data_IF_593348066001
#
_entry.id   IF_593348066001
#
_cell.length_a   1.000
_cell.length_b   1.000
_cell.length_c   1.000
_cell.angle_alpha   90.00
_cell.angle_beta   90.00
_cell.angle_gamma   90.00
#
_symmetry.space_group_name_H-M   'P 1'
#
loop_
_entity.id
_entity.type
_entity.pdbx_description
1 polymer ?
#
# COMPACT_ATOMS: atom_id res chain seq x y z
N UNK A 1 30.16 15.93 -7.03
CA UNK A 1 28.29 15.19 -7.55
C UNK A 1 27.70 16.22 -7.59
N UNK A 2 27.01 15.67 -9.09
CA UNK A 2 26.22 15.94 -9.27
C UNK A 2 24.45 16.69 -8.49
N UNK A 3 24.37 17.97 -8.20
CA UNK A 3 23.39 18.40 -7.54
C UNK A 3 22.34 18.26 -8.76
N UNK A 4 21.13 17.94 -8.42
CA UNK A 4 20.08 18.55 -8.76
C UNK A 4 19.95 20.03 -9.67
N UNK A 5 19.66 20.75 -11.01
CA UNK A 5 19.01 21.53 -11.32
C UNK A 5 17.83 22.35 -10.45
N UNK A 6 17.68 23.48 -10.47
CA UNK A 6 16.55 24.36 -10.38
C UNK A 6 15.15 23.53 -10.62
N UNK A 7 14.88 22.94 -12.03
CA UNK A 7 14.26 22.07 -12.58
C UNK A 7 13.95 20.99 -12.22
N UNK A 8 14.98 20.22 -12.03
CA UNK A 8 14.58 18.79 -11.23
C UNK A 8 14.53 18.70 -9.76
N UNK A 9 14.73 19.91 -9.01
CA UNK A 9 14.51 20.05 -7.52
C UNK A 9 12.93 20.58 -7.93
N UNK A 10 11.91 21.51 -8.76
CA UNK A 10 10.77 21.72 -8.51
C UNK A 10 10.04 20.37 -9.17
N UNK A 11 10.64 20.03 -10.24
CA UNK A 11 10.00 18.63 -10.62
C UNK A 11 10.09 17.64 -9.14
N UNK A 12 10.92 17.40 -8.33
CA UNK A 12 11.10 16.70 -7.72
C UNK A 12 9.88 16.79 -6.25
N UNK A 13 9.68 17.93 -5.77
CA UNK A 13 8.99 18.65 -4.84
C UNK A 13 7.38 18.06 -5.45
N UNK A 14 7.13 18.51 -6.57
CA UNK A 14 6.12 18.60 -7.35
C UNK A 14 5.31 16.90 -6.97
N UNK A 15 6.06 16.44 -7.63
CA UNK A 15 5.90 14.49 -7.97
C UNK A 15 5.83 14.42 -6.08
N UNK A 16 6.75 14.86 -5.44
CA UNK A 16 6.64 14.22 -4.02
C UNK A 16 4.86 14.62 -3.27
N UNK A 17 4.78 15.95 -3.90
CA UNK A 17 3.35 16.73 -3.04
C UNK A 17 2.16 15.73 -3.78
N UNK A 18 2.01 15.52 -4.77
CA UNK A 18 1.11 14.47 -5.67
C UNK A 18 0.93 13.29 -4.86
N UNK A 19 1.92 12.70 -4.90
CA UNK A 19 2.26 11.07 -4.02
C UNK A 19 1.74 11.52 -2.42
N UNK A 20 1.87 12.30 -2.01
CA UNK A 20 1.52 12.55 -0.70
C UNK A 20 0.36 13.02 -0.66
N UNK A 21 -0.71 13.71 -1.57
CA UNK A 21 -2.26 13.76 -1.33
C UNK A 21 -2.75 12.28 -1.91
N UNK A 22 -2.18 11.46 -2.65
CA UNK A 22 -2.33 10.55 -3.41
C UNK A 22 -2.40 9.51 -2.00
N UNK A 23 -1.35 9.09 -1.64
CA UNK A 23 -1.82 8.66 0.16
C UNK A 23 -2.71 9.19 0.94
N UNK A 24 -2.98 10.61 1.23
CA UNK A 24 -4.17 11.05 1.99
C UNK A 24 -5.38 10.20 1.39
N UNK A 25 -5.18 10.43 0.02
CA UNK A 25 -6.95 10.06 -0.84
C UNK A 25 -6.68 8.32 -0.17
N UNK A 26 -6.02 7.81 -0.38
CA UNK A 26 -6.25 5.95 0.12
C UNK A 26 -6.26 5.67 1.84
N UNK A 27 -5.59 6.94 2.27
CA UNK A 27 -5.87 6.22 4.08
C UNK A 27 -6.85 6.51 4.41
N UNK A 28 -7.85 7.77 3.64
CA UNK A 28 -8.69 8.34 4.02
C UNK A 28 -10.25 7.40 3.77
N UNK A 29 -9.83 7.06 1.94
CA UNK A 29 -11.00 6.45 1.51
C UNK A 29 -11.55 5.00 1.97
N UNK A 30 -10.27 4.06 2.07
CA UNK A 30 -10.32 3.18 2.73
C UNK A 30 -11.10 2.56 3.69
N UNK A 31 -10.79 3.22 4.79
CA UNK A 31 -11.78 2.78 5.85
C UNK A 31 -13.21 3.75 5.57
N UNK A 32 -12.93 5.01 5.44
CA UNK A 32 -14.22 5.45 5.22
C UNK A 32 -15.37 4.57 4.51
N UNK A 33 -15.37 4.18 3.24
CA UNK A 33 -16.80 3.53 2.30
C UNK A 33 -16.57 2.94 3.71
N UNK A 34 -16.09 1.85 4.28
CA UNK A 34 -15.97 0.77 5.55
C UNK A 34 -16.67 0.99 6.41
N UNK A 35 -16.81 2.61 7.06
CA UNK A 35 -17.75 3.17 7.88
C UNK A 35 -18.64 3.26 7.10
N UNK A 36 -19.11 3.85 5.95
CA UNK A 36 -20.16 4.41 5.33
C UNK A 36 -21.39 2.69 5.13
N UNK A 37 -20.84 1.79 4.44
CA UNK A 37 -21.05 0.10 4.52
C UNK A 37 -21.75 -0.14 5.35
N UNK A 38 -21.13 -0.11 6.88
CA UNK A 38 -21.53 -0.84 7.76
C UNK A 38 -22.74 -0.12 8.21
N UNK A 39 -22.65 1.15 8.42
CA UNK A 39 -24.21 1.79 8.92
C UNK A 39 -25.27 1.68 8.05
N UNK A 40 -25.02 1.26 6.91
CA UNK A 40 -25.65 1.25 5.63
C UNK A 40 -26.19 -0.28 5.93
N UNK A 41 -25.95 -1.43 7.04
CA UNK A 41 -26.36 -2.48 7.24
C UNK A 41 -25.80 -3.69 6.11
N UNK A 42 -25.02 -2.83 5.28
CA UNK A 42 -24.49 -4.18 3.96
C UNK A 42 -23.24 -4.85 5.56
N UNK A 43 -23.53 -6.34 4.50
CA UNK A 43 -22.71 -7.16 4.71
C UNK A 43 -21.28 -7.10 4.93
N UNK A 44 -20.33 -7.85 6.38
CA UNK A 44 -18.98 -7.28 6.56
C UNK A 44 -18.24 -8.11 5.09
N UNK A 45 -18.83 -9.51 4.26
CA UNK A 45 -18.02 -9.75 3.19
C UNK A 45 -18.66 -9.24 1.79
N UNK A 46 -19.36 -8.85 2.04
CA UNK A 46 -19.89 -7.81 0.72
C UNK A 46 -18.96 -6.51 0.83
N UNK A 47 -18.76 -5.78 2.32
CA UNK A 47 -18.30 -4.80 2.32
C UNK A 47 -17.00 -4.98 1.79
N UNK A 48 -16.01 -6.21 2.51
CA UNK A 48 -14.75 -6.70 2.07
C UNK A 48 -14.49 -6.88 0.67
N UNK A 49 -15.39 -7.59 0.21
CA UNK A 49 -15.52 -7.83 -1.63
C UNK A 49 -15.22 -6.25 -2.13
N UNK A 50 -16.16 -5.19 -1.80
CA UNK A 50 -16.16 -4.27 -2.54
C UNK A 50 -14.57 -3.30 -2.03
N UNK A 51 -14.14 -3.53 -1.40
CA UNK A 51 -12.42 -3.29 -0.84
C UNK A 51 -11.61 -3.43 -1.89
N UNK A 52 -12.11 -5.28 -2.23
CA UNK A 52 -11.12 -5.51 -3.23
C UNK A 52 -11.04 -5.04 -4.95
N UNK A 53 -12.11 -3.72 -4.98
CA UNK A 53 -12.33 -3.40 -6.69
C UNK A 53 -10.54 -2.19 -6.71
N UNK A 54 -10.45 -1.08 -5.35
CA UNK A 54 -8.82 -0.65 -5.98
C UNK A 54 -7.77 -1.65 -6.31
N UNK A 55 -7.44 -2.39 -5.71
CA UNK A 55 -6.20 -3.77 -6.08
C UNK A 55 -6.63 -4.59 -7.49
N UNK A 56 -7.78 -5.10 -7.75
CA UNK A 56 -8.31 -5.29 -8.32
C UNK A 56 -7.84 -4.17 -9.71
N UNK A 57 -8.27 -3.29 -9.80
CA UNK A 57 -7.83 -1.86 -10.42
C UNK A 57 -6.31 -2.24 -11.07
N UNK A 58 -5.58 -1.73 -10.06
CA UNK A 58 -4.03 -1.93 -10.12
C UNK A 58 -3.27 -2.80 -10.59
N UNK A 59 -4.02 -4.31 -10.20
CA UNK A 59 -3.41 -5.53 -10.94
C UNK A 59 -4.20 -5.49 -12.56
N UNK A 60 -4.97 -5.34 -12.30
CA UNK A 60 -5.71 -4.65 -14.47
C UNK A 60 -4.71 -3.93 -15.02
N UNK A 61 -4.06 -2.52 -14.81
CA UNK A 61 -3.41 -2.08 -15.39
C UNK A 61 -2.10 -2.06 -15.78
N UNK A 62 -1.42 -2.28 -14.14
CA UNK A 62 -0.74 -2.79 -14.66
C UNK A 62 0.61 -3.35 -15.88
N UNK A 63 0.26 -4.51 -16.33
CA UNK A 63 0.84 -5.03 -17.60
C UNK A 63 0.64 -4.15 -19.11
N UNK A 64 -0.40 -3.13 -18.77
CA UNK A 64 -0.79 -2.26 -19.73
C UNK A 64 -0.04 -0.89 -19.80
N UNK A 65 0.16 -0.56 -18.84
CA UNK A 65 0.75 0.93 -18.35
C UNK A 65 1.97 1.67 -19.41
N UNK A 66 3.29 0.46 -19.36
CA UNK A 66 4.39 0.81 -19.75
C UNK A 66 4.18 1.25 -20.94
N UNK A 67 3.50 0.80 -22.10
CA UNK A 67 3.22 1.31 -23.88
C UNK A 67 2.65 2.37 -23.52
N UNK A 68 1.73 3.42 -23.40
CA UNK A 68 1.06 4.36 -22.93
C UNK A 68 2.21 5.40 -22.35
N UNK A 69 3.06 5.00 -21.52
CA UNK A 69 4.25 5.66 -20.94
C UNK A 69 5.50 6.25 -21.70
N UNK A 70 5.65 4.94 -22.63
CA UNK A 70 6.84 5.50 -23.56
C UNK A 70 6.44 6.63 -24.68
N UNK A 71 4.97 6.13 -25.11
CA UNK A 71 4.17 6.69 -26.09
C UNK A 71 3.87 8.17 -25.76
N UNK A 72 3.48 8.60 -24.67
CA UNK A 72 2.67 9.33 -24.07
C UNK A 72 3.93 10.61 -23.18
N UNK A 73 4.21 9.93 -22.56
CA UNK A 73 5.57 10.51 -21.73
C UNK A 73 4.87 10.69 -20.17
N UNK A 74 5.62 10.56 -19.20
CA UNK A 74 5.22 10.58 -17.82
C UNK A 74 4.18 11.89 -17.23
N UNK A 75 4.03 12.63 -17.75
CA UNK A 75 3.24 13.90 -17.75
C UNK A 75 1.70 13.61 -17.97
N UNK A 76 1.09 12.72 -19.74
CA UNK A 76 0.30 12.62 -19.58
C UNK A 76 -0.33 11.32 -18.79
N UNK A 77 0.48 10.79 -18.52
CA UNK A 77 0.37 9.44 -17.89
C UNK A 77 -0.23 9.78 -16.27
N UNK A 78 0.52 10.62 -15.90
CA UNK A 78 -0.17 11.16 -14.26
C UNK A 78 -1.26 12.37 -13.95
N UNK A 79 -1.61 13.10 -15.66
CA UNK A 79 -2.73 13.69 -15.50
C UNK A 79 -3.96 12.58 -15.83
N UNK A 80 -3.94 11.81 -16.92
CA UNK A 80 -4.95 10.75 -16.90
C UNK A 80 -4.77 9.82 -15.42
N UNK A 81 -4.26 9.67 -14.98
CA UNK A 81 -4.17 9.04 -13.61
C UNK A 81 -5.28 9.75 -12.49
N UNK A 82 -4.58 10.72 -12.41
CA UNK A 82 -5.04 11.46 -11.23
C UNK A 82 -6.48 12.02 -11.79
N UNK A 83 -6.54 12.53 -13.00
CA UNK A 83 -8.24 13.23 -13.60
C UNK A 83 -9.15 11.83 -13.56
N UNK A 84 -9.14 10.40 -13.64
CA UNK A 84 -9.68 9.35 -13.04
C UNK A 84 -9.84 9.15 -11.71
N UNK A 85 -9.18 9.58 -10.96
CA UNK A 85 -9.37 9.31 -9.41
C UNK A 85 -10.27 10.82 -8.49
N UNK A 86 -9.71 11.74 -9.45
CA UNK A 86 -10.43 12.97 -8.89
C UNK A 86 -11.64 12.67 -9.35
N UNK A 87 -12.21 12.46 -10.53
CA UNK A 87 -13.85 11.90 -11.11
C UNK A 87 -13.93 11.00 -10.55
N UNK A 88 -13.34 9.97 -9.88
CA UNK A 88 -13.94 8.64 -8.79
C UNK A 88 -14.28 9.28 -7.98
N UNK A 89 -13.52 9.94 -7.00
CA UNK A 89 -13.82 10.55 -5.86
C UNK A 89 -15.19 11.95 -5.86
N UNK A 90 -15.37 12.54 -6.72
CA UNK A 90 -16.56 13.14 -7.13
C UNK A 90 -17.74 12.29 -7.83
N UNK A 91 -17.44 11.42 -7.92
CA UNK A 91 -18.69 10.89 -8.53
C UNK A 91 -19.31 9.54 -7.16
N UNK A 92 -18.71 9.74 -5.83
CA UNK A 92 -19.07 8.85 -4.67
C UNK A 92 -20.35 9.57 -4.41
N UNK A 93 -20.53 10.66 -3.76
CA UNK A 93 -22.04 11.33 -3.65
C UNK A 93 -23.00 11.19 -4.32
N UNK A 94 -23.00 11.16 -5.58
CA UNK A 94 -23.86 11.06 -7.09
C UNK A 94 -24.79 9.74 -6.33
N UNK A 95 -24.50 8.68 -6.35
CA UNK A 95 -24.99 7.39 -6.44
C UNK A 95 -24.66 6.70 -5.29
N UNK A 96 -25.81 5.97 -4.16
CA UNK A 96 -24.66 4.89 -3.52
C UNK A 96 -25.61 3.68 -3.75
N UNK A 97 -24.51 3.08 -4.03
CA UNK A 97 -24.64 1.38 -4.85
C UNK A 97 -23.38 0.44 -4.15
N UNK A 98 -23.46 -0.31 -3.52
CA UNK A 98 -22.32 -1.12 -3.29
C UNK A 98 -21.37 -1.24 -5.29
N UNK A 99 -22.05 -1.70 -6.03
CA UNK A 99 -21.66 -2.11 -7.28
C UNK A 99 -21.07 -1.08 -8.06
N UNK A 100 -21.64 0.23 -7.78
CA UNK A 100 -21.20 1.59 -8.74
C UNK A 100 -19.69 2.04 -7.85
N UNK A 101 -19.56 2.32 -6.48
CA UNK A 101 -18.63 2.33 -5.79
C UNK A 101 -17.47 1.25 -5.55
N UNK A 102 -17.90 -0.03 -6.11
CA UNK A 102 -16.90 -0.83 -6.71
C UNK A 102 -16.15 -0.67 -7.68
N UNK A 103 -17.04 0.17 -8.49
CA UNK A 103 -16.10 0.45 -10.24
C UNK A 103 -15.39 1.37 -9.70
N UNK A 104 -15.90 2.64 -8.80
CA UNK A 104 -15.25 4.00 -8.56
C UNK A 104 -13.93 3.67 -7.97
N UNK A 105 -13.96 2.36 -7.14
CA UNK A 105 -12.97 1.75 -6.34
C UNK A 105 -11.38 0.89 -7.32
N UNK A 106 -12.25 0.39 -8.23
CA UNK A 106 -11.54 -0.10 -9.51
C UNK A 106 -10.74 1.10 -10.08
N UNK A 107 -11.33 2.22 -10.41
CA UNK A 107 -11.61 3.04 -11.16
C UNK A 107 -10.06 3.94 -10.77
N UNK A 108 -10.50 4.32 -9.54
CA UNK A 108 -9.06 4.35 -8.33
C UNK A 108 -7.61 3.84 -8.11
N UNK A 109 -8.24 2.50 -8.57
CA UNK A 109 -7.06 1.93 -8.62
C UNK A 109 -5.99 1.99 -9.67
N UNK A 110 -6.67 1.95 -10.72
CA UNK A 110 -6.43 2.05 -12.45
C UNK A 110 -5.61 3.50 -12.46
N UNK A 111 -6.11 4.29 -12.10
CA UNK A 111 -5.28 6.19 -11.73
C UNK A 111 -4.36 5.90 -10.92
N UNK A 112 -4.43 5.98 -9.66
CA UNK A 112 -3.24 5.63 -8.97
C UNK A 112 -2.53 4.92 -8.97
N UNK A 113 -2.53 3.51 -9.57
CA UNK A 113 -1.40 2.77 -10.64
C UNK A 113 -0.08 3.66 -11.78
N UNK A 114 -1.25 4.21 -12.64
CA UNK A 114 -0.77 5.13 -13.27
C UNK A 114 0.03 5.96 -13.14
N UNK A 115 -0.21 6.56 -11.85
CA UNK A 115 0.32 7.83 -11.11
C UNK A 115 1.13 7.55 -10.74
N UNK A 116 1.44 6.63 -9.26
CA UNK A 116 2.33 5.98 -9.08
C UNK A 116 3.44 5.40 -9.82
N UNK A 117 3.09 4.50 -10.72
CA UNK A 117 4.10 3.89 -11.91
C UNK A 117 4.92 5.28 -12.65
N UNK A 118 4.54 6.02 -12.92
CA UNK A 118 4.73 6.79 -13.94
C UNK A 118 5.76 8.29 -12.68
N UNK A 119 5.50 8.56 -11.70
CA UNK A 119 5.88 9.61 -10.86
C UNK A 119 6.86 8.46 -10.24
N UNK A 120 7.09 7.31 -9.42
CA UNK A 120 7.89 6.98 -9.45
C UNK A 120 9.58 6.52 -10.46
N UNK A 121 8.87 5.86 -11.83
CA UNK A 121 10.08 5.84 -12.54
C UNK A 121 10.26 7.15 -13.54
N UNK A 122 9.69 8.47 -12.82
CA UNK A 122 10.09 9.33 -13.36
C UNK A 122 11.81 10.28 -12.51
N UNK A 123 11.08 9.92 -11.36
CA UNK A 123 11.89 10.15 -10.16
C UNK A 123 13.04 9.33 -10.05
N UNK A 124 13.16 8.09 -10.83
CA UNK A 124 14.05 7.36 -10.94
C UNK A 124 15.30 7.80 -12.12
N UNK A 125 14.66 7.92 -12.96
CA UNK A 125 15.33 8.17 -14.09
C UNK A 125 16.11 9.38 -14.21
N UNK A 126 15.72 10.48 -13.32
CA UNK A 126 16.59 11.90 -13.28
C UNK A 126 17.30 11.49 -12.02
N UNK A 127 16.98 10.93 -11.11
CA UNK A 127 18.15 10.49 -9.94
C UNK A 127 19.64 10.16 -10.01
N UNK A 128 20.59 10.57 -9.89
CA UNK A 128 22.11 10.43 -10.17
C UNK A 128 21.72 9.05 -8.52
N UNK A 129 22.78 8.01 -9.14
CA UNK A 129 22.79 6.45 -8.53
C UNK A 129 23.49 6.97 -6.84
N UNK A 130 24.43 7.56 -6.66
CA UNK A 130 24.77 8.02 -4.97
C UNK A 130 23.00 8.85 -4.32
N UNK A 131 22.19 9.38 -4.90
CA UNK A 131 20.88 10.28 -4.52
C UNK A 131 19.75 8.96 -4.56
N UNK A 132 20.01 8.17 -5.28
CA UNK A 132 18.56 7.39 -6.16
C UNK A 132 17.92 6.63 -4.41
N UNK A 133 18.47 5.73 -3.70
CA UNK A 133 17.83 5.44 -2.72
C UNK A 133 17.28 6.20 -1.36
N UNK A 134 17.89 7.69 -2.04
CA UNK A 134 17.53 9.09 -0.59
C UNK A 134 15.98 9.34 -1.50
N UNK A 135 15.96 9.44 -2.68
CA UNK A 135 14.66 9.82 -3.15
C UNK A 135 13.92 9.22 -3.63
N UNK A 136 13.97 8.06 -3.39
CA UNK A 136 12.82 7.04 -3.19
C UNK A 136 12.57 6.97 -1.94
N UNK A 137 13.46 6.92 -0.58
CA UNK A 137 12.83 6.81 0.06
C UNK A 137 11.53 8.03 0.90
N UNK A 138 12.30 9.18 0.39
CA UNK A 138 11.44 10.56 0.56
C UNK A 138 10.12 10.22 -0.25
N UNK A 139 10.27 9.92 -1.18
CA UNK A 139 8.96 9.63 -2.07
C UNK A 139 8.13 8.41 -1.31
N UNK A 140 8.49 7.59 -0.77
CA UNK A 140 7.82 6.53 0.03
C UNK A 140 7.22 7.32 1.74
N UNK A 141 8.13 7.90 1.74
CA UNK A 141 7.53 8.22 3.72
C UNK A 141 6.59 9.14 3.14
N UNK A 142 6.55 10.50 1.56
CA UNK A 142 5.23 10.89 1.86
C UNK A 142 4.48 10.56 1.74
N UNK A 143 4.12 9.21 0.84
CA UNK A 143 3.07 8.97 0.70
C UNK A 143 2.82 8.30 1.80
N UNK A 144 3.37 7.52 2.87
CA UNK A 144 3.04 7.49 4.02
C UNK A 144 2.54 8.39 5.42
N UNK A 145 2.89 9.30 4.94
CA UNK A 145 2.37 10.27 6.16
C UNK A 145 1.35 10.94 5.40
N UNK A 146 1.17 10.97 3.93
CA UNK A 146 -0.32 11.31 3.84
C UNK A 146 -1.36 10.53 3.98
N UNK A 147 -1.20 9.02 3.84
CA UNK A 147 -1.87 7.61 4.27
C UNK A 147 -2.36 7.63 5.72
N UNK A 148 -0.97 7.97 6.68
CA UNK A 148 -1.20 8.28 7.81
C UNK A 148 -2.13 9.67 8.49
N UNK A 149 -2.35 10.63 7.49
CA UNK A 149 -3.30 11.46 7.68
C UNK A 149 -4.88 11.40 7.44
N UNK A 150 -4.87 10.42 6.38
CA UNK A 150 -6.10 10.17 5.34
C UNK A 150 -7.01 9.96 6.38
N UNK A 151 -7.13 8.54 7.57
CA UNK A 151 -7.90 8.76 8.48
C UNK A 151 -8.50 9.06 9.44
N UNK A 152 -7.90 10.35 9.64
CA UNK A 152 -8.06 11.63 10.25
C UNK A 152 -9.34 12.26 9.59
N UNK A 153 -9.91 12.09 8.27
CA UNK A 153 -10.74 13.00 7.84
C UNK A 153 -11.83 11.94 7.78
N UNK A 154 -11.78 10.59 7.92
CA UNK A 154 -12.67 9.90 7.83
C UNK A 154 -14.05 10.56 8.68
N UNK A 155 -14.02 10.96 9.92
CA UNK A 155 -15.04 12.11 10.94
C UNK A 155 -15.97 12.78 9.99
N UNK A 156 -15.45 13.25 8.96
CA UNK A 156 -15.97 14.13 8.45
C UNK A 156 -17.49 13.71 7.75
N UNK A 157 -17.67 12.57 7.51
CA UNK A 157 -18.80 11.62 7.22
C UNK A 157 -20.23 11.83 8.47
N UNK A 158 -19.65 12.36 9.29
CA UNK A 158 -20.51 12.70 10.47
C UNK A 158 -21.14 13.89 10.10
N UNK A 159 -20.20 14.99 8.96
CA UNK A 159 -21.39 16.33 9.10
C UNK A 159 -22.32 16.06 7.60
N UNK A 160 -21.52 15.44 6.88
CA UNK A 160 -22.19 14.93 5.64
C UNK A 160 -21.34 14.03 4.72
N UNK A 161 -22.48 12.80 4.37
CA UNK A 161 -21.55 11.21 3.98
C UNK A 161 -20.59 11.46 2.96
N UNK A 162 -21.23 12.74 1.86
CA UNK A 162 -20.53 13.01 0.30
C UNK A 162 -19.14 13.84 0.97
N UNK A 163 -18.62 14.64 2.05
CA UNK A 163 -18.02 16.02 2.36
C UNK A 163 -16.33 15.17 2.31
N UNK A 164 -16.26 13.61 2.85
CA UNK A 164 -14.39 13.46 2.84
C UNK A 164 -14.23 13.54 1.39
N UNK A 165 -15.05 12.57 0.75
CA UNK A 165 -14.48 12.62 -0.50
C UNK A 165 -14.97 13.73 -1.55
N UNK A 166 -15.34 15.20 -1.17
CA UNK A 166 -15.22 16.32 -2.15
C UNK A 166 -14.18 16.90 -1.24
N UNK A 167 -13.38 16.73 -0.42
CA UNK A 167 -12.45 17.24 0.56
C UNK A 167 -11.19 16.69 0.09
N UNK A 168 -11.19 14.94 -0.35
CA UNK A 168 -10.24 14.77 -0.83
C UNK A 168 -10.06 14.58 -2.70
N UNK A 169 -11.22 14.75 -3.28
CA UNK A 169 -11.26 15.14 -4.16
C UNK A 169 -10.52 16.65 -4.85
N UNK A 170 -10.88 17.66 -3.93
CA UNK A 170 -10.14 19.23 -4.08
C UNK A 170 -8.92 19.05 -3.65
N UNK A 171 -8.61 18.42 -2.75
CA UNK A 171 -7.09 18.17 -2.26
C UNK A 171 -6.67 17.88 -3.46
N UNK A 172 -6.74 16.71 -4.21
CA UNK A 172 -5.92 16.03 -5.22
C UNK A 172 -6.07 17.08 -6.25
N UNK A 173 -7.25 17.21 -6.88
CA UNK A 173 -7.40 18.70 -8.01
C UNK A 173 -6.42 20.05 -7.37
N UNK A 174 -6.02 20.20 -6.54
CA UNK A 174 -4.86 21.58 -6.09
C UNK A 174 -3.74 20.82 -6.41
N UNK A 175 -3.32 19.70 -5.64
CA UNK A 175 -1.92 19.34 -5.89
C UNK A 175 -2.01 19.07 -7.06
N UNK A 176 -2.80 18.37 -8.06
CA UNK A 176 -2.43 18.02 -9.39
C UNK A 176 -2.15 19.08 -10.58
N UNK A 177 -3.40 20.21 -10.40
CA UNK A 177 -2.90 21.35 -10.76
C UNK A 177 -1.37 21.82 -11.06
N UNK A 178 -0.79 21.00 -9.80
CA UNK A 178 1.12 21.50 -10.03
C UNK A 178 1.78 20.70 -11.34
N UNK A 179 1.13 19.64 -11.59
CA UNK A 179 1.25 19.04 -12.73
C UNK A 179 2.04 19.56 -14.14
N UNK A 180 0.80 20.75 -14.17
CA UNK A 180 0.90 21.48 -15.45
C UNK A 180 2.01 22.43 -15.69
N UNK A 181 2.63 22.73 -14.79
CA UNK A 181 4.12 23.57 -13.86
C UNK A 181 5.35 22.37 -14.87
N UNK A 182 5.05 21.78 -15.00
CA UNK A 182 6.30 20.80 -15.35
C UNK A 182 6.57 20.28 -17.19
N UNK A 183 7.23 20.09 -16.93
CA UNK A 183 7.52 19.93 -18.93
C UNK A 183 7.37 18.40 -18.83
N UNK A 184 6.87 17.79 -19.76
CA UNK A 184 6.65 16.61 -20.08
C UNK A 184 8.24 16.41 -20.53
N UNK A 185 8.35 14.74 -20.15
CA UNK A 185 9.59 14.20 -20.60
C UNK A 185 9.23 12.25 -21.17
N UNK A 186 9.76 11.94 -21.42
CA UNK A 186 9.72 10.53 -22.30
C UNK A 186 10.91 9.56 -21.88
N UNK A 187 10.63 8.41 -21.34
CA UNK A 187 11.34 7.37 -20.86
C UNK A 187 12.69 6.83 -21.95
N UNK A 188 13.80 7.18 -21.49
CA UNK A 188 14.45 6.19 -22.74
C UNK A 188 14.44 5.31 -23.26
N UNK A 189 14.45 4.93 -24.39
CA UNK A 189 14.21 3.30 -24.81
C UNK A 189 14.73 2.29 -24.11
N UNK A 190 14.36 1.23 -23.10
CA UNK A 190 14.33 0.57 -22.86
C UNK A 190 14.82 -0.56 -23.72
N UNK A 191 15.90 -0.66 -24.76
CA UNK A 191 16.17 -1.88 -25.73
C UNK A 191 15.27 -3.27 -25.14
N UNK A 192 14.13 -3.36 -25.79
CA UNK A 192 13.24 -4.48 -25.48
C UNK A 192 13.76 -5.72 -25.90
N UNK A 193 14.54 -6.36 -26.14
CA UNK A 193 14.67 -7.82 -26.55
C UNK A 193 13.82 -8.65 -25.49
N UNK A 194 12.35 -9.09 -25.32
CA UNK A 194 12.00 -10.27 -24.95
C UNK A 194 11.18 -11.53 -25.53
N UNK A 195 10.86 -12.07 -26.02
CA UNK A 195 10.43 -13.07 -26.50
C UNK A 195 9.43 -13.49 -25.65
N UNK A 196 7.92 -13.93 -25.36
CA UNK A 196 6.79 -13.99 -24.34
C UNK A 196 7.22 -15.37 -23.89
N UNK A 197 8.09 -16.53 -24.45
CA UNK A 197 8.54 -17.52 -23.69
C UNK A 197 9.84 -17.04 -23.10
N UNK A 198 10.50 -15.99 -23.05
CA UNK A 198 11.68 -15.75 -22.06
C UNK A 198 10.96 -15.11 -20.53
N UNK A 199 9.88 -14.43 -20.77
CA UNK A 199 8.97 -13.83 -20.17
C UNK A 199 8.46 -15.05 -18.82
N UNK A 200 8.04 -16.53 -18.83
CA UNK A 200 7.29 -17.32 -18.16
C UNK A 200 9.13 -18.04 -17.62
N UNK A 201 9.96 -18.42 -18.06
CA UNK A 201 11.05 -18.73 -17.80
C UNK A 201 12.17 -18.55 -16.70
N UNK A 202 11.61 -16.89 -16.89
CA UNK A 202 12.25 -15.99 -16.10
C UNK A 202 11.49 -15.54 -14.70
N UNK A 203 10.31 -16.09 -14.78
CA UNK A 203 9.06 -15.81 -13.68
C UNK A 203 9.55 -17.08 -12.87
N UNK A 204 9.58 -18.37 -13.50
CA UNK A 204 10.01 -19.59 -12.50
C UNK A 204 11.26 -19.50 -12.32
N UNK A 205 12.35 -18.88 -12.56
CA UNK A 205 13.45 -18.63 -12.26
C UNK A 205 13.53 -17.68 -11.03
N UNK A 206 12.93 -16.50 -10.98
CA UNK A 206 13.05 -15.46 -9.74
C UNK A 206 12.03 -16.32 -8.70
N UNK A 207 11.10 -17.11 -8.83
CA UNK A 207 10.16 -17.28 -8.10
C UNK A 207 11.09 -18.72 -7.41
N UNK A 208 11.83 -19.45 -7.84
CA UNK A 208 12.21 -20.61 -7.16
C UNK A 208 13.43 -19.83 -6.68
N UNK A 209 14.30 -19.26 -6.48
CA UNK A 209 15.06 -18.29 -5.96
C UNK A 209 14.99 -17.44 -4.95
N UNK A 210 13.53 -17.05 -5.23
CA UNK A 210 13.17 -15.71 -3.98
C UNK A 210 11.94 -15.70 -3.53
N UNK A 211 11.17 -17.26 -3.92
CA UNK A 211 9.99 -17.40 -3.21
C UNK A 211 9.65 -16.78 -1.83
N UNK A 212 10.41 -17.27 -0.70
CA UNK A 212 10.80 -16.55 0.43
C UNK A 212 10.58 -15.16 1.00
N UNK A 213 11.12 -14.80 0.21
CA UNK A 213 11.28 -13.15 0.23
C UNK A 213 9.70 -12.43 -0.77
N UNK A 214 8.93 -13.35 -1.41
CA UNK A 214 7.53 -12.61 -1.35
C UNK A 214 6.13 -13.31 -0.33
N UNK A 215 6.68 -13.61 0.71
CA UNK A 215 5.82 -13.60 2.05
C UNK A 215 5.68 -12.64 2.56
N UNK A 216 6.87 -11.64 2.83
CA UNK A 216 6.35 -10.26 3.68
C UNK A 216 5.69 -9.55 3.16
N UNK A 217 5.64 -9.13 1.70
CA UNK A 217 4.70 -8.21 0.47
C UNK A 217 3.29 -8.71 0.52
N UNK A 218 3.13 -9.93 0.85
CA UNK A 218 1.71 -10.85 0.85
C UNK A 218 1.66 -10.60 2.31
N UNK A 219 2.19 -10.60 3.65
CA UNK A 219 1.83 -10.63 4.63
C UNK A 219 1.01 -9.02 4.88
N UNK A 220 2.29 -8.46 4.44
CA UNK A 220 1.69 -6.57 4.50
C UNK A 220 0.58 -6.28 3.36
N UNK A 221 0.35 -7.19 2.62
CA UNK A 221 -0.81 -6.87 1.92
C UNK A 221 -2.24 -6.81 2.24
N UNK A 222 -2.49 -8.30 3.03
CA UNK A 222 -2.92 -9.06 3.99
C UNK A 222 -3.54 -7.94 4.96
N UNK A 223 -2.27 -7.29 5.51
CA UNK A 223 -2.20 -6.70 7.06
C UNK A 223 -3.08 -5.35 6.60
N UNK A 224 -2.80 -4.72 5.80
CA UNK A 224 -2.83 -3.31 5.40
C UNK A 224 -4.71 -3.41 4.74
N UNK A 225 -4.89 -4.35 4.09
CA UNK A 225 -6.01 -4.05 3.56
C UNK A 225 -7.34 -4.68 4.66
N UNK A 226 -6.62 -5.52 5.62
CA UNK A 226 -7.36 -5.97 6.38
C UNK A 226 -7.86 -4.87 7.47
N UNK A 227 -6.73 -4.40 7.85
CA UNK A 227 -6.83 -2.93 8.87
C UNK A 227 -7.95 -2.33 8.21
N UNK A 228 -7.64 -1.83 7.13
CA UNK A 228 -8.40 -0.52 7.10
C UNK A 228 -9.58 -0.60 5.95
N UNK A 229 -9.79 -1.92 5.42
CA UNK A 229 -11.13 -2.81 5.16
C UNK A 229 -12.03 -2.94 6.01
N UNK A 230 -11.65 -3.77 6.96
CA UNK A 230 -12.44 -4.91 8.01
C UNK A 230 -12.35 -4.30 9.25
N UNK A 231 -11.18 -3.88 9.57
CA UNK A 231 -11.14 -3.68 11.16
C UNK A 231 -12.05 -1.98 11.21
N UNK A 232 -12.80 -1.28 10.54
CA UNK A 232 -13.63 -0.19 10.84
C UNK A 232 -14.93 -0.87 10.89
N UNK A 233 -15.08 -2.21 10.15
CA UNK A 233 -16.40 -2.57 10.52
C UNK A 233 -16.69 -3.73 11.73
N UNK A 234 -15.87 -4.09 12.21
CA UNK A 234 -15.15 -4.86 13.42
C UNK A 234 -15.10 -3.74 14.52
N UNK A 235 -14.82 -2.63 14.54
CA UNK A 235 -14.49 -1.68 15.48
C UNK A 235 -15.66 -0.69 15.72
N UNK A 236 -16.79 -0.62 14.66
CA UNK A 236 -17.84 -0.28 15.01
C UNK A 236 -18.81 -1.26 15.50
N UNK A 237 -19.14 -2.16 15.28
CA UNK A 237 -19.79 -3.78 15.47
C UNK A 237 -19.73 -3.38 17.54
N UNK A 238 -18.19 -3.82 17.74
CA UNK A 238 -17.79 -2.96 19.10
C UNK A 238 -18.11 -1.74 19.66
N UNK A 239 -18.93 -0.74 19.25
CA UNK A 239 -19.46 0.65 19.75
C UNK A 239 -17.89 1.62 19.69
N UNK A 240 -16.87 1.30 19.45
CA UNK A 240 -15.58 2.45 18.95
C UNK A 240 -16.39 3.06 17.94
N UNK A 241 -16.33 4.25 18.53
CA UNK A 241 -16.51 6.05 17.86
C UNK A 241 -15.69 6.02 16.89
N UNK A 242 -15.99 6.92 15.36
CA UNK A 242 -15.52 7.20 14.74
C UNK A 242 -14.04 7.81 14.51
N UNK A 243 -13.97 8.61 15.66
CA UNK A 243 -13.05 9.26 16.19
C UNK A 243 -11.77 8.50 16.67
N UNK A 244 -12.39 7.76 17.14
CA UNK A 244 -11.19 6.57 17.62
C UNK A 244 -10.73 5.66 17.00
N UNK A 245 -11.75 5.13 16.01
CA UNK A 245 -11.01 4.85 14.77
C UNK A 245 -10.24 5.42 13.80
N UNK A 246 -10.28 6.35 14.03
CA UNK A 246 -9.81 7.32 13.05
C UNK A 246 -8.66 7.48 13.66
N UNK A 247 -7.96 7.87 14.82
CA UNK A 247 -6.85 7.70 15.85
C UNK A 247 -6.03 6.31 15.75
N UNK A 248 -6.73 5.64 15.71
CA UNK A 248 -6.00 3.88 15.68
C UNK A 248 -5.78 3.71 14.42
N UNK A 249 -6.05 3.99 13.47
CA UNK A 249 -5.24 3.29 12.16
C UNK A 249 -3.98 4.66 11.51
N UNK A 250 -5.01 5.94 12.05
CA UNK A 250 -3.16 6.98 11.83
C UNK A 250 -1.88 6.63 12.84
N UNK A 251 -2.39 6.13 13.73
CA UNK A 251 -1.64 5.52 14.84
C UNK A 251 -0.53 4.75 13.74
N UNK A 252 -0.98 3.38 13.30
CA UNK A 252 -0.59 2.60 12.91
C UNK A 252 0.64 2.90 11.86
N UNK A 253 -0.03 3.84 10.96
CA UNK A 253 0.52 4.34 9.80
C UNK A 253 1.99 5.38 10.09
N UNK A 254 1.64 5.85 11.34
CA UNK A 254 2.64 6.81 12.01
C UNK A 254 3.91 5.63 12.40
N UNK A 255 3.47 4.68 13.23
CA UNK A 255 4.13 3.36 13.68
C UNK A 255 5.26 3.26 12.67
N UNK A 256 4.78 2.65 11.36
CA UNK A 256 5.23 2.32 10.35
C UNK A 256 6.19 3.49 9.88
N UNK A 257 5.81 4.49 9.25
CA UNK A 257 6.24 5.45 8.97
C UNK A 257 7.85 5.47 9.93
N UNK A 258 7.24 5.97 10.73
CA UNK A 258 8.66 6.21 11.80
C UNK A 258 9.97 4.96 11.78
N UNK A 259 9.37 3.86 11.93
CA UNK A 259 9.90 2.89 11.72
C UNK A 259 10.62 2.34 10.54
N UNK A 260 10.29 2.58 9.41
CA UNK A 260 10.97 2.41 8.39
C UNK A 260 12.41 2.66 7.73
N UNK A 261 12.79 3.73 8.09
CA UNK A 261 14.17 3.73 8.12
C UNK A 261 15.19 3.37 9.55
N UNK A 262 14.80 3.41 10.34
CA UNK A 262 15.79 2.19 11.32
C UNK A 262 15.73 0.73 11.03
N UNK A 263 14.52 0.20 10.94
CA UNK A 263 14.36 -1.06 10.08
C UNK A 263 14.84 -1.28 9.30
N UNK A 264 14.76 -0.52 8.14
CA UNK A 264 16.22 -1.14 6.74
C UNK A 264 17.41 -1.46 7.70
N UNK A 265 17.73 -0.29 8.45
CA UNK A 265 19.48 0.18 9.06
C UNK A 265 19.87 -1.09 9.58
N UNK A 266 18.76 -1.71 10.63
CA UNK A 266 18.66 -2.62 11.41
C UNK A 266 18.63 -4.15 10.32
N UNK A 267 18.39 -3.90 9.67
CA UNK A 267 18.02 -5.17 8.77
C UNK A 267 19.07 -5.14 7.64
N UNK A 268 19.81 -4.22 7.64
CA UNK A 268 21.57 -4.36 6.71
C UNK A 268 22.04 -4.72 7.79
N UNK A 269 22.30 -4.60 9.04
CA UNK A 269 22.97 -4.81 9.84
C UNK A 269 23.26 -6.70 10.55
N UNK A 270 21.78 -7.23 11.02
CA UNK A 270 21.42 -8.59 11.11
C UNK A 270 21.00 -9.70 10.77
N UNK A 271 21.00 -8.69 8.76
CA UNK A 271 20.58 -9.85 7.98
C UNK A 271 18.90 -9.51 7.90
N UNK A 272 18.41 -9.62 6.34
CA UNK A 272 16.97 -9.44 6.14
C UNK A 272 16.16 -10.39 6.91
N UNK A 273 16.04 -11.35 6.64
CA UNK A 273 15.50 -12.67 6.92
C UNK A 273 15.57 -12.89 8.58
N UNK A 274 16.54 -12.62 9.38
CA UNK A 274 16.55 -11.93 10.95
C UNK A 274 15.06 -11.23 11.11
N UNK A 275 15.69 -10.12 10.87
CA UNK A 275 15.03 -9.25 11.28
C UNK A 275 13.12 -9.47 11.02
N UNK A 276 12.81 -9.83 9.77
CA UNK A 276 11.83 -10.12 9.11
C UNK A 276 10.72 -11.06 10.12
N UNK A 277 11.31 -12.50 10.25
CA UNK A 277 10.51 -13.19 11.03
C UNK A 277 10.38 -12.64 12.68
N UNK A 278 11.63 -11.66 13.18
CA UNK A 278 11.33 -11.37 14.60
C UNK A 278 10.32 -9.98 14.28
N UNK A 279 10.37 -9.13 13.59
CA UNK A 279 8.92 -7.77 13.02
C UNK A 279 8.01 -8.83 13.09
N UNK A 280 7.87 -9.42 12.39
CA UNK A 280 6.15 -10.17 12.52
C UNK A 280 5.76 -11.06 13.39
N UNK A 281 7.14 -11.60 14.27
CA UNK A 281 6.67 -12.57 15.03
C UNK A 281 6.47 -11.51 16.62
N UNK A 282 6.75 -10.76 16.49
CA UNK A 282 6.37 -9.14 17.67
C UNK A 282 5.44 -8.48 17.00
N UNK A 283 4.92 -8.25 15.96
CA UNK A 283 4.02 -7.98 15.15
C UNK A 283 2.49 -8.62 15.69
N UNK A 284 2.86 -10.02 15.77
CA UNK A 284 1.76 -10.92 16.27
C UNK A 284 1.59 -11.25 17.86
N UNK A 285 2.59 -10.80 19.08
CA UNK A 285 2.17 -10.70 19.58
C UNK A 285 1.76 -9.54 20.32
N UNK A 286 1.72 -8.51 19.71
CA UNK A 286 1.32 -6.84 19.75
C UNK A 286 -0.49 -6.96 19.74
N UNK A 287 -0.27 -7.43 18.63
CA UNK A 287 -1.92 -7.67 18.10
C UNK A 287 -2.86 -8.48 18.78
N UNK A 288 -2.20 -9.52 19.74
CA UNK A 288 -2.51 -11.00 20.23
C UNK A 288 -2.69 -10.29 21.63
N UNK A 289 -2.11 -9.47 22.44
CA UNK A 289 -1.87 -8.96 23.26
C UNK A 289 -3.55 -7.81 23.06
N UNK A 290 -3.31 -6.98 22.13
CA UNK A 290 -4.38 -5.75 21.72
C UNK A 290 -5.35 -6.59 21.94
N UNK A 291 -5.68 -7.77 21.51
CA UNK A 291 -7.32 -8.31 21.52
C UNK A 291 -7.30 -8.53 22.97
N UNK A 292 -6.89 -8.33 23.95
CA UNK A 292 -7.56 -8.18 25.30
C UNK A 292 -7.91 -6.84 26.08
N UNK A 293 -7.25 -5.67 25.30
CA UNK A 293 -7.39 -4.31 25.83
C UNK A 293 -8.25 -3.83 25.07
N UNK A 294 -9.24 -4.50 23.97
CA UNK A 294 -10.08 -3.08 23.14
C UNK A 294 -11.56 -2.67 23.88
N UNK A 295 -11.44 -2.90 25.32
CA UNK A 295 -12.31 -1.60 26.17
C UNK A 295 -11.46 0.02 26.05
N UNK A 296 -11.25 0.16 25.65
CA UNK A 296 -9.90 1.89 25.73
C UNK A 296 -9.31 1.83 24.31
N UNK A 297 -9.91 2.89 23.32
CA UNK A 297 -9.47 3.22 22.32
C UNK A 297 -7.68 3.83 22.40
N UNK A 298 -7.60 4.04 23.57
CA UNK A 298 -6.14 4.99 23.57
C UNK A 298 -5.02 3.51 23.68
N UNK A 299 -5.60 2.62 24.38
CA UNK A 299 -4.73 1.54 24.61
C UNK A 299 -4.46 0.76 23.51
N UNK A 300 -5.65 0.54 22.50
CA UNK A 300 -5.49 -0.23 21.26
C UNK A 300 -5.19 0.49 20.21
N UNK A 301 -4.91 2.28 20.38
CA UNK A 301 -4.35 2.66 19.18
C UNK A 301 -2.44 2.99 19.49
N UNK A 302 -2.32 2.67 20.81
CA UNK A 302 -1.13 2.58 21.37
C UNK A 302 -0.32 1.29 20.63
N UNK A 303 -1.34 0.39 20.94
CA UNK A 303 -1.00 -1.34 20.56
C UNK A 303 -0.76 -1.12 19.02
N UNK A 304 -1.42 -0.23 18.08
CA UNK A 304 -1.62 -0.16 16.42
C UNK A 304 0.12 0.71 16.60
N UNK A 305 0.05 1.54 16.84
CA UNK A 305 1.11 2.39 17.03
C UNK A 305 2.92 1.16 16.86
N UNK A 306 2.60 0.54 18.30
CA UNK A 306 3.83 -0.47 18.23
C UNK A 306 3.74 -1.72 17.02
N UNK A 307 2.84 -2.07 16.90
CA UNK A 307 2.71 -3.05 16.04
C UNK A 307 2.62 -2.01 14.42
N UNK A 308 2.74 -1.13 14.15
CA UNK A 308 2.66 -0.35 12.47
C UNK A 308 4.76 -0.30 12.91
N UNK A 309 5.33 -0.08 13.81
CA UNK A 309 6.59 -0.06 14.11
C UNK A 309 7.44 -1.02 13.33
N UNK A 310 6.57 -2.33 13.90
CA UNK A 310 7.12 -3.60 13.63
C UNK A 310 7.07 -4.26 11.90
N UNK A 311 5.52 -3.87 11.84
CA UNK A 311 5.21 -4.75 10.67
C UNK A 311 4.96 -4.09 9.63
N UNK A 312 5.22 -2.52 9.82
CA UNK A 312 4.96 -1.10 8.69
C UNK A 312 6.06 -1.31 7.87
N UNK A 313 7.04 -1.76 7.99
CA UNK A 313 8.45 -1.89 7.24
C UNK A 313 8.25 -2.79 6.10
N UNK A 314 7.74 -4.33 6.62
CA UNK A 314 7.26 -5.38 5.72
C UNK A 314 7.88 -5.67 4.49
N UNK A 315 6.58 -4.95 3.75
CA UNK A 315 7.00 -4.67 2.31
C UNK A 315 8.11 -4.20 1.54
N UNK A 316 8.37 -3.54 2.21
CA UNK A 316 10.06 -2.69 1.92
C UNK A 316 10.87 -3.84 2.30
N UNK A 317 11.27 -4.03 3.13
CA UNK A 317 11.89 -5.03 3.74
C UNK A 317 12.01 -6.76 3.03
N UNK A 318 11.04 -6.99 2.54
CA UNK A 318 10.55 -7.81 1.67
C UNK A 318 11.28 -7.39 -0.29
N UNK A 319 11.34 -6.29 -0.44
CA UNK A 319 12.16 -6.03 -1.63
C UNK A 319 13.43 -6.26 -1.71
N UNK A 320 13.95 -5.82 -0.41
CA UNK A 320 15.36 -5.59 -0.01
C UNK A 320 15.96 -7.56 0.36
N UNK A 321 14.92 -7.88 0.51
CA UNK A 321 15.24 -9.66 1.03
C UNK A 321 15.50 -10.55 -0.73
N UNK A 322 13.98 -9.69 -1.63
CA UNK A 322 14.54 -10.12 -3.04
C UNK A 322 15.29 -9.65 -3.39
N UNK A 323 15.70 -8.79 -3.50
CA UNK A 323 17.01 -7.96 -4.04
C UNK A 323 18.32 -8.92 -3.37
N UNK A 324 18.71 -8.96 -2.63
CA UNK A 324 19.68 -9.99 -1.71
C UNK A 324 19.53 -11.51 -2.36
N UNK A 325 18.24 -12.33 -2.79
CA UNK A 325 18.62 -13.45 -3.18
C UNK A 325 18.60 -13.52 -4.66
N UNK A 326 17.94 -12.62 -5.60
CA UNK A 326 17.92 -12.71 -6.70
C UNK A 326 19.02 -12.09 -7.86
N UNK A 327 19.21 -12.89 -8.55
CA UNK A 327 20.48 -11.92 -9.84
C UNK A 327 19.75 -10.93 -10.49
N UNK A 328 20.83 -10.08 -10.78
CA UNK A 328 20.78 -8.79 -11.37
C UNK A 328 19.60 -8.41 -12.27
N UNK A 329 19.63 -9.81 -13.37
CA UNK A 329 18.92 -10.30 -14.32
C UNK A 329 17.59 -10.48 -14.61
N UNK A 330 17.03 -10.89 -13.13
CA UNK A 330 16.19 -11.02 -12.39
C UNK A 330 15.04 -10.28 -11.88
N UNK A 331 15.90 -9.03 -11.75
CA UNK A 331 15.49 -7.81 -10.13
C UNK A 331 14.19 -7.25 -10.82
N UNK A 332 14.01 -7.13 -12.16
CA UNK A 332 12.75 -6.39 -12.44
C UNK A 332 11.55 -7.28 -12.68
N UNK A 333 11.97 -8.84 -12.70
CA UNK A 333 10.86 -9.75 -12.59
C UNK A 333 10.56 -10.12 -11.29
N UNK A 334 11.51 -9.95 -10.78
CA UNK A 334 11.33 -10.15 -8.86
C UNK A 334 10.53 -9.32 -7.97
N UNK A 335 11.25 -7.61 -8.34
CA UNK A 335 10.08 -7.10 -8.29
C UNK A 335 8.59 -6.88 -8.45
N UNK A 336 8.53 -7.22 -9.24
CA UNK A 336 7.44 -7.04 -10.46
C UNK A 336 5.91 -8.33 -9.30
N UNK A 337 6.94 -9.62 -8.80
CA UNK A 337 6.27 -10.85 -8.54
C UNK A 337 6.08 -10.18 -7.24
N UNK A 338 7.05 -9.21 -6.04
CA UNK A 338 6.31 -8.85 -5.09
C UNK A 338 5.39 -7.87 -4.93
N UNK A 339 4.58 -7.55 -6.49
CA UNK A 339 3.93 -6.35 -6.18
C UNK A 339 2.66 -7.39 -6.38
N UNK A 340 2.62 -8.23 -7.39
CA UNK A 340 1.74 -9.31 -7.47
C UNK A 340 1.28 -9.58 -6.15
N UNK A 341 2.18 -10.44 -5.04
CA UNK A 341 2.04 -10.53 -4.03
C UNK A 341 1.41 -10.03 -2.88
N UNK A 342 1.88 -8.76 -2.72
CA UNK A 342 1.02 -7.20 -2.23
C UNK A 342 -0.33 -7.74 -2.39
N UNK A 343 -0.42 -7.63 -4.01
CA UNK A 343 -2.08 -7.52 -4.19
C UNK A 343 -2.95 -8.85 -3.96
N UNK A 344 -2.23 -9.70 -3.92
CA UNK A 344 -2.78 -11.26 -3.84
C UNK A 344 -2.97 -10.98 -2.01
N UNK A 345 -2.70 -10.70 -1.55
CA UNK A 345 -2.20 -10.47 0.11
C UNK A 345 -3.78 -9.40 -0.03
N UNK A 346 -3.65 -8.76 -0.98
CA UNK A 346 -4.72 -6.99 -0.38
C UNK A 346 -6.19 -7.76 -0.90
N UNK A 347 -6.44 -8.61 -1.72
CA UNK A 347 -7.05 -9.33 -2.26
C UNK A 347 -7.21 -9.87 -1.13
N UNK A 348 -7.08 -10.85 -0.51
CA UNK A 348 -7.24 -12.21 0.26
C UNK A 348 -7.80 -11.55 1.28
N UNK A 349 -7.11 -10.20 2.10
CA UNK A 349 -7.39 -9.66 3.71
C UNK A 349 -8.89 -9.28 3.75
N UNK A 350 -9.75 -8.82 3.19
CA UNK A 350 -10.82 -8.09 3.06
C UNK A 350 -11.79 -9.07 2.90
N UNK A 351 -11.39 -10.33 2.11
CA UNK A 351 -12.41 -11.77 1.98
C UNK A 351 -12.16 -12.17 3.10
N UNK A 352 -11.11 -12.73 3.65
CA UNK A 352 -11.24 -13.75 4.82
C UNK A 352 -11.34 -12.99 6.05
N UNK A 353 -11.01 -12.09 6.15
CA UNK A 353 -11.28 -10.90 7.32
C UNK A 353 -12.83 -10.68 7.50
N UNK A 354 -13.95 -10.56 6.43
CA UNK A 354 -15.03 -10.14 6.37
C UNK A 354 -15.97 -11.74 6.55
N UNK A 355 -15.36 -12.52 6.09
CA UNK A 355 -15.80 -14.23 6.61
C UNK A 355 -15.52 -14.19 8.31
N UNK A 356 -13.92 -13.82 8.68
CA UNK A 356 -14.02 -14.30 10.04
C UNK A 356 -15.26 -13.18 10.94
N UNK A 357 -15.40 -12.06 10.82
CA UNK A 357 -16.35 -11.45 11.71
C UNK A 357 -17.69 -11.97 11.10
N UNK A 358 -18.14 -12.19 10.47
CA UNK A 358 -19.73 -12.93 10.16
C UNK A 358 -19.64 -14.37 10.75
N UNK A 359 -18.93 -15.28 11.20
CA UNK A 359 -18.49 -16.50 10.96
C UNK A 359 -18.43 -17.13 12.59
N UNK A 360 -17.25 -15.93 13.40
CA UNK A 360 -16.92 -15.97 14.50
C UNK A 360 -17.17 -14.36 15.35
N UNK A 361 -18.32 -14.60 15.88
CA UNK A 361 -19.21 -13.57 16.54
C UNK A 361 -18.54 -13.50 17.70
N UNK A 362 -17.98 -12.31 18.52
CA UNK A 362 -17.47 -12.27 19.44
C UNK A 362 -16.10 -12.04 19.71
N UNK A 363 -15.82 -12.90 18.64
CA UNK A 363 -14.16 -13.33 18.98
C UNK A 363 -13.23 -12.08 18.01
N UNK A 364 -12.15 -11.52 18.67
CA UNK A 364 -11.50 -10.36 18.28
C UNK A 364 -10.52 -10.50 17.06
N UNK A 365 -10.86 -9.26 15.97
CA UNK A 365 -10.67 -9.40 14.59
C UNK A 365 -8.79 -9.50 14.82
N UNK A 366 -8.42 -8.94 15.87
CA UNK A 366 -7.03 -8.48 15.93
C UNK A 366 -6.34 -10.05 16.50
N UNK A 367 -7.27 -11.01 16.74
CA UNK A 367 -6.54 -12.56 16.94
C UNK A 367 -6.29 -13.41 15.60
N UNK A 368 -6.98 -12.55 14.09
CA UNK A 368 -6.97 -13.04 12.96
C UNK A 368 -5.79 -12.94 12.35
N UNK A 369 -5.41 -11.21 12.73
CA UNK A 369 -4.29 -10.75 12.15
C UNK A 369 -3.09 -11.38 13.25
N UNK A 370 -3.02 -11.35 14.63
CA UNK A 370 -1.96 -12.05 14.89
C UNK A 370 -1.47 -13.76 14.53
N UNK A 371 -2.42 -14.38 14.33
CA UNK A 371 -2.78 -15.63 13.78
C UNK A 371 -1.77 -15.93 12.56
N UNK A 372 -2.25 -14.67 11.46
CA UNK A 372 -1.56 -14.37 10.15
C UNK A 372 0.04 -14.42 10.10
N UNK A 373 0.19 -13.21 11.25
CA UNK A 373 1.44 -12.48 11.25
C UNK A 373 2.28 -14.06 11.93
N UNK A 374 2.17 -14.28 12.67
CA UNK A 374 2.81 -15.51 13.69
C UNK A 374 2.88 -16.52 12.74
N UNK A 375 1.92 -16.74 11.88
CA UNK A 375 2.27 -18.25 10.98
C UNK A 375 3.18 -18.00 9.99
N UNK A 376 3.33 -16.27 9.03
CA UNK A 376 4.10 -15.99 8.42
C UNK A 376 5.54 -15.99 9.14
N UNK A 377 5.40 -15.30 10.30
CA UNK A 377 6.88 -15.37 11.13
C UNK A 377 7.70 -16.79 11.03
N UNK A 378 6.83 -17.72 11.28
CA UNK A 378 7.41 -19.35 11.61
C UNK A 378 7.48 -19.66 10.33
N UNK A 379 6.98 -19.73 8.92
CA UNK A 379 7.60 -20.19 7.79
C UNK A 379 8.96 -19.29 7.01
N UNK A 380 8.65 -18.23 7.54
CA UNK A 380 10.36 -17.32 7.11
C UNK A 380 11.41 -17.87 8.43
N UNK A 381 10.93 -18.41 9.33
CA UNK A 381 12.09 -18.91 10.61
C UNK A 381 12.18 -20.19 10.41
N UNK A 382 11.23 -20.81 9.69
CA UNK A 382 11.63 -22.38 9.54
C UNK A 382 12.37 -22.63 7.85
N UNK A 383 12.21 -22.03 7.22
CA UNK A 383 12.52 -21.97 5.77
C UNK A 383 14.11 -21.46 5.52
N UNK A 384 14.67 -23.12 5.46
CA UNK A 384 16.17 -22.26 5.11
C UNK A 384 16.34 -21.98 3.65
N UNK A 385 16.82 -20.89 2.97
CA UNK A 385 17.31 -20.53 1.78
C UNK A 385 18.56 -21.32 1.72
N UNK A 386 18.51 -22.24 0.94
CA UNK A 386 19.77 -22.31 -0.31
C UNK A 386 20.38 -21.13 -0.22
N UNK A 387 21.45 -21.14 0.15
CA UNK A 387 22.53 -20.09 -0.29
C UNK A 387 23.53 -20.94 -1.47
N UNK A 388 22.91 -20.60 -2.49
CA UNK A 388 23.35 -21.17 -3.68
C UNK A 388 24.60 -20.87 -3.45
N UNK A 389 26.37 -21.44 -3.07
CA UNK A 389 27.07 -21.31 -2.98
C UNK A 389 27.85 -21.09 -4.76
N UNK A 390 27.95 -19.68 -5.20
CA UNK A 390 28.04 -19.37 -6.10
C UNK A 390 29.09 -18.25 -5.76
N UNK A 391 30.59 -19.04 -5.93
CA UNK A 391 31.72 -18.63 -5.54
C UNK A 391 31.67 -17.08 -5.79
#
# INVERSE_FOLDING_TARGET
MQQFTATESRRFKILVIIVSISGFSQGMLLPLISVIFEQDGVSATLNGLSATGLYIGTLLISPFIELPLRKYGYKPMIVVGGLIVIVSLLLFPLWKSVAFWFVLRLLIGIGDHALHFSTQTWITSFSPQHRLGRNIAIYGLSFGVGFAVGPLFVQLVEIFEGLPFIVSGLLCLCAWVLVFFIKNEKPEAFSSSNSANGTWKRFGAAFGVAWIAFIPPFSYGFLESSLNAIYPVYALRNSIEISDLSYILAAFSIGGVVSQLPLGMLSDRLGRRQVLYSMLGLGAITFGLASFFEASAIIVGTFFFIAGTFVGSTFSLGIAYMTDLTPKELLPTGNLICGIFFSLGSLSGPFFGGLFIQLFEGVSFLLLISLLLGVMAIIIFFTKTNRSNTV
#
